data_IF_258543396512
#
_entry.id   IF_258543396512
#
_cell.length_a   1.000
_cell.length_b   1.000
_cell.length_c   1.000
_cell.angle_alpha   90.00
_cell.angle_beta   90.00
_cell.angle_gamma   90.00
#
_symmetry.space_group_name_H-M   'P 1'
#
loop_
_entity.id
_entity.type
_entity.pdbx_description
1 polymer ?
#
# COMPACT_ATOMS: atom_id res chain seq x y z
N UNK A 1 42.48 -10.62 -11.10
CA UNK A 1 41.01 -10.73 -11.56
C UNK A 1 40.68 -9.22 -12.03
N UNK A 2 39.89 -8.91 -13.26
CA UNK A 2 39.35 -8.08 -13.47
C UNK A 2 37.89 -7.50 -12.71
N UNK A 3 38.52 -6.74 -12.05
CA UNK A 3 37.59 -6.08 -11.04
C UNK A 3 36.56 -5.38 -11.61
N UNK A 4 35.08 -5.68 -11.80
CA UNK A 4 33.83 -5.16 -12.16
C UNK A 4 33.95 -4.19 -11.81
N UNK A 5 33.54 -2.94 -12.82
CA UNK A 5 32.76 -1.79 -12.26
C UNK A 5 31.48 -1.97 -11.37
N UNK A 6 31.29 -1.14 -10.71
CA UNK A 6 29.98 -1.17 -9.76
C UNK A 6 28.78 -1.29 -10.62
N UNK A 7 28.32 0.05 -11.33
CA UNK A 7 27.54 0.45 -12.03
C UNK A 7 27.15 -1.08 -12.71
N UNK A 8 27.93 -1.46 -13.61
CA UNK A 8 27.33 -2.70 -14.66
C UNK A 8 27.50 -3.63 -13.65
N UNK A 9 27.39 -4.46 -12.88
CA UNK A 9 27.28 -5.25 -11.60
C UNK A 9 25.76 -5.40 -10.90
N UNK A 10 26.31 -3.31 -10.83
CA UNK A 10 24.28 -3.02 -10.25
C UNK A 10 23.71 -3.39 -11.52
N UNK A 11 24.08 -2.99 -12.39
CA UNK A 11 22.52 -3.26 -13.66
C UNK A 11 22.52 -4.87 -14.13
N UNK A 12 23.55 -5.66 -14.10
CA UNK A 12 23.26 -7.30 -14.08
C UNK A 12 22.46 -7.55 -12.91
N UNK A 13 22.55 -7.16 -11.36
CA UNK A 13 21.97 -7.01 -10.57
C UNK A 13 20.62 -6.93 -10.67
N UNK A 14 20.32 -5.91 -11.51
CA UNK A 14 19.07 -5.26 -11.58
C UNK A 14 18.09 -6.65 -12.18
N UNK A 15 18.51 -6.61 -13.71
CA UNK A 15 18.30 -7.36 -14.78
C UNK A 15 17.66 -9.01 -14.25
N UNK A 16 18.83 -9.29 -13.31
CA UNK A 16 18.87 -10.89 -12.33
C UNK A 16 17.44 -10.42 -12.04
N UNK A 17 17.23 -9.80 -10.95
CA UNK A 17 15.87 -9.63 -9.74
C UNK A 17 14.34 -9.77 -11.18
N UNK A 18 14.93 -8.90 -12.24
CA UNK A 18 13.49 -8.31 -13.26
C UNK A 18 13.30 -10.03 -14.06
N UNK A 19 14.48 -10.77 -14.24
CA UNK A 19 13.96 -11.97 -14.60
C UNK A 19 13.60 -13.15 -13.42
N UNK A 20 13.41 -12.93 -12.58
CA UNK A 20 12.67 -13.62 -11.52
C UNK A 20 11.65 -12.98 -10.84
N UNK A 21 10.62 -12.26 -12.08
CA UNK A 21 9.17 -11.73 -12.14
C UNK A 21 9.52 -10.07 -11.14
N UNK A 22 10.31 -9.70 -10.43
CA UNK A 22 10.00 -8.73 -9.60
C UNK A 22 10.12 -7.10 -10.40
N UNK A 23 9.63 -6.67 -10.22
CA UNK A 23 9.56 -4.94 -10.94
C UNK A 23 10.39 -4.32 -10.75
N UNK A 24 11.06 -4.82 -9.45
CA UNK A 24 12.70 -4.18 -8.71
C UNK A 24 12.51 -2.51 -9.03
N UNK A 25 11.96 -1.88 -9.06
CA UNK A 25 12.26 -0.32 -9.51
C UNK A 25 12.81 0.65 -8.61
N UNK A 26 12.18 0.46 -7.39
CA UNK A 26 12.65 1.36 -6.65
C UNK A 26 14.03 1.24 -5.72
N UNK A 27 14.12 -0.57 -5.90
CA UNK A 27 15.37 -0.93 -5.70
C UNK A 27 16.88 -0.54 -6.37
N UNK A 28 16.30 -0.95 -8.01
CA UNK A 28 17.02 0.14 -9.05
C UNK A 28 17.00 1.41 -8.89
N UNK A 29 16.48 2.38 -8.31
CA UNK A 29 16.78 3.77 -7.96
C UNK A 29 17.88 3.77 -7.35
N UNK A 30 17.61 2.74 -5.81
CA UNK A 30 18.69 3.10 -4.76
C UNK A 30 19.74 3.01 -5.04
N UNK A 31 20.19 1.81 -5.75
CA UNK A 31 21.43 0.99 -6.57
C UNK A 31 21.95 2.17 -7.76
N UNK A 32 21.09 2.47 -8.46
CA UNK A 32 21.69 3.53 -9.43
C UNK A 32 22.33 4.38 -8.43
N UNK A 33 21.46 5.09 -7.76
CA UNK A 33 22.17 6.58 -6.96
C UNK A 33 23.68 6.02 -5.87
N UNK A 34 23.30 4.82 -5.51
CA UNK A 34 24.55 4.50 -4.56
C UNK A 34 25.78 4.23 -5.47
N UNK A 35 25.58 3.66 -6.93
CA UNK A 35 26.83 3.80 -7.76
C UNK A 35 27.38 5.16 -8.09
N UNK A 36 26.39 6.24 -8.35
CA UNK A 36 26.70 7.57 -9.18
C UNK A 36 27.59 8.00 -7.35
N UNK A 37 26.95 7.64 -6.24
CA UNK A 37 27.65 8.48 -4.65
C UNK A 37 28.89 7.88 -4.68
N UNK A 38 28.88 6.57 -4.63
CA UNK A 38 30.66 6.17 -5.12
C UNK A 38 31.69 6.50 -6.14
N UNK A 39 31.06 6.47 -7.26
CA UNK A 39 32.13 7.33 -8.52
C UNK A 39 31.71 6.41 -9.92
N UNK A 40 31.97 7.18 -11.07
CA UNK A 40 31.65 6.53 -12.32
C UNK A 40 32.54 5.21 -12.51
N UNK A 41 33.31 5.57 -12.10
CA UNK A 41 34.79 4.19 -12.82
C UNK A 41 35.15 3.38 -11.47
N UNK A 42 34.04 3.38 -10.13
CA UNK A 42 34.32 2.30 -9.11
C UNK A 42 34.66 0.70 -9.33
N UNK A 43 34.86 0.50 -8.88
CA UNK A 43 34.86 -0.92 -8.83
C UNK A 43 34.30 -2.10 -7.50
N UNK A 44 33.91 -2.88 -8.00
CA UNK A 44 32.57 -3.44 -6.32
C UNK A 44 33.98 -3.51 -5.16
N UNK A 45 35.10 -4.69 -5.43
CA UNK A 45 36.13 -4.54 -4.55
C UNK A 45 36.57 -3.17 -3.61
N UNK A 46 36.82 -2.11 -4.13
CA UNK A 46 37.21 -0.97 -3.80
C UNK A 46 36.00 -0.25 -2.77
N UNK A 47 35.13 -0.95 -2.89
CA UNK A 47 33.57 -0.15 -2.11
C UNK A 47 33.68 -0.08 -0.48
N UNK A 48 34.02 0.61 0.28
CA UNK A 48 34.30 0.60 1.34
C UNK A 48 32.99 0.76 2.28
N UNK A 49 33.38 0.27 3.82
CA UNK A 49 31.94 0.23 4.48
C UNK A 49 31.43 1.72 4.76
N UNK A 50 32.51 2.50 4.68
CA UNK A 50 32.34 4.07 5.24
C UNK A 50 31.36 5.23 4.12
N UNK A 51 31.53 4.72 2.78
CA UNK A 51 30.82 5.10 1.91
C UNK A 51 29.34 3.99 1.99
N UNK A 52 28.88 3.47 2.42
CA UNK A 52 27.73 2.90 2.25
C UNK A 52 27.14 3.49 3.56
N UNK A 53 27.67 3.73 4.54
CA UNK A 53 27.63 3.94 5.54
C UNK A 53 27.14 5.31 5.68
N UNK A 54 27.32 6.31 4.98
CA UNK A 54 27.46 7.70 4.54
C UNK A 54 26.07 7.66 3.54
N UNK A 55 26.13 7.04 2.19
CA UNK A 55 25.40 6.82 1.54
C UNK A 55 23.70 6.45 2.39
N UNK A 56 23.38 5.51 3.35
CA UNK A 56 22.25 4.99 3.96
C UNK A 56 22.23 6.17 5.09
N UNK A 57 23.00 6.51 5.90
CA UNK A 57 22.58 7.96 6.61
C UNK A 57 21.90 9.25 5.81
N UNK A 58 22.48 9.54 4.96
CA UNK A 58 22.40 10.93 3.72
C UNK A 58 21.91 12.13 4.84
N UNK A 59 21.88 12.83 4.66
CA UNK A 59 21.37 14.33 5.58
C UNK A 59 20.42 14.43 6.74
N UNK A 60 20.06 13.14 7.20
CA UNK A 60 18.87 13.14 7.82
C UNK A 60 19.03 12.07 8.83
N UNK A 61 18.30 12.36 10.02
CA UNK A 61 18.80 11.09 11.07
C UNK A 61 18.00 9.81 10.89
N UNK A 62 18.03 8.50 11.43
CA UNK A 62 17.57 7.09 10.94
C UNK A 62 16.44 7.17 10.70
N UNK A 63 15.89 7.01 8.96
CA UNK A 63 14.47 6.99 8.82
C UNK A 63 14.35 5.25 8.24
N UNK A 64 13.05 5.18 7.72
CA UNK A 64 12.54 4.30 6.93
C UNK A 64 13.56 4.38 5.88
N UNK A 65 13.24 5.14 4.88
CA UNK A 65 14.32 5.45 3.73
C UNK A 65 16.14 4.30 4.16
N UNK A 66 16.52 4.91 5.42
CA UNK A 66 17.72 4.18 5.75
C UNK A 66 17.60 2.64 5.77
N UNK A 67 16.80 2.41 6.47
CA UNK A 67 16.68 0.96 6.21
C UNK A 67 16.25 0.42 4.77
N UNK A 68 15.68 1.00 4.02
CA UNK A 68 15.39 0.47 2.71
C UNK A 68 16.14 0.56 1.72
N UNK A 69 17.44 2.03 1.92
CA UNK A 69 19.04 1.59 1.37
C UNK A 69 19.43 0.61 1.61
N UNK A 70 19.49 0.48 3.06
CA UNK A 70 20.35 -0.97 3.78
C UNK A 70 19.86 -1.91 3.07
N UNK A 71 18.83 -2.38 3.02
CA UNK A 71 18.46 -3.90 2.68
C UNK A 71 18.04 -3.90 1.21
N UNK A 72 18.02 -3.02 0.31
CA UNK A 72 18.75 -2.83 -1.64
C UNK A 72 20.38 -3.00 -1.77
N UNK A 73 21.20 -2.50 -0.58
CA UNK A 73 22.41 -2.30 -0.91
C UNK A 73 22.74 -3.69 -0.46
N UNK A 74 22.60 -4.40 0.81
CA UNK A 74 23.07 -5.76 1.50
C UNK A 74 22.46 -6.72 0.42
N UNK A 75 21.75 -6.50 -0.55
CA UNK A 75 20.88 -7.60 -0.69
C UNK A 75 21.86 -7.34 -2.41
N UNK A 76 21.88 -6.45 -2.90
CA UNK A 76 23.21 -6.41 -3.81
C UNK A 76 24.88 -7.34 -3.44
N UNK A 77 25.55 -6.66 -2.08
CA UNK A 77 26.59 -7.02 -2.04
C UNK A 77 26.46 -8.85 -2.08
N UNK A 78 25.28 -9.44 -1.41
CA UNK A 78 25.15 -10.53 -0.86
C UNK A 78 25.42 -11.65 -2.28
N UNK A 79 24.34 -10.81 -3.37
CA UNK A 79 24.48 -11.80 -4.08
C UNK A 79 26.11 -11.53 -4.94
N UNK A 80 26.48 -10.17 -5.15
CA UNK A 80 27.85 -10.46 -5.53
C UNK A 80 28.87 -10.97 -4.94
N UNK A 81 28.56 -11.38 -3.59
CA UNK A 81 29.75 -12.28 -2.35
C UNK A 81 29.38 -13.53 -3.18
N UNK A 82 28.07 -14.19 -3.26
CA UNK A 82 27.47 -15.48 -3.38
C UNK A 82 28.36 -15.71 -5.62
N UNK A 83 28.45 -14.87 -6.16
CA UNK A 83 29.41 -14.94 -7.58
C UNK A 83 30.53 -14.57 -7.61
N UNK A 84 31.47 -14.57 -6.25
CA UNK A 84 32.73 -14.49 -6.15
C UNK A 84 33.30 -12.91 -6.80
N UNK A 85 32.25 -12.35 -6.63
CA UNK A 85 32.56 -11.14 -7.32
C UNK A 85 33.22 -9.68 -6.64
N UNK A 86 33.01 -10.23 -5.33
CA UNK A 86 34.03 -9.59 -4.10
C UNK A 86 34.41 -10.47 -3.11
N UNK A 87 35.62 -10.38 -2.46
CA UNK A 87 36.42 -10.78 -1.48
C UNK A 87 35.82 -10.27 -0.11
N UNK A 88 35.95 -9.36 -0.04
CA UNK A 88 35.33 -8.89 1.75
C UNK A 88 33.93 -8.53 1.28
N UNK A 89 33.25 -8.14 2.46
CA UNK A 89 31.30 -7.94 2.82
C UNK A 89 31.77 -6.82 3.29
N UNK A 90 31.44 -5.07 2.60
CA UNK A 90 31.22 -4.18 3.08
C UNK A 90 30.73 -3.57 3.84
N UNK A 91 29.41 -4.34 4.55
CA UNK A 91 28.40 -3.74 5.22
C UNK A 91 28.81 -2.98 6.46
N UNK A 92 27.83 -2.83 6.65
CA UNK A 92 27.99 -2.20 8.25
C UNK A 92 27.36 -3.18 9.30
N UNK A 93 28.20 -3.30 10.24
CA UNK A 93 27.63 -4.46 10.85
C UNK A 93 26.21 -4.35 12.06
N UNK A 94 26.45 -2.64 12.25
CA UNK A 94 25.57 -2.16 12.65
C UNK A 94 23.93 -1.54 12.01
N UNK A 95 23.36 -2.10 11.80
CA UNK A 95 21.55 -1.58 11.65
C UNK A 95 20.87 -0.62 12.41
N UNK A 96 20.95 0.42 12.12
CA UNK A 96 20.09 1.42 12.67
C UNK A 96 18.99 0.79 12.97
N UNK A 97 18.84 1.22 14.41
CA UNK A 97 17.24 0.68 15.31
C UNK A 97 16.19 0.78 14.17
N UNK A 98 15.53 0.12 14.71
CA UNK A 98 14.08 -0.30 13.36
C UNK A 98 13.16 0.40 13.64
N UNK A 99 13.24 1.92 13.39
CA UNK A 99 12.11 3.01 13.35
C UNK A 99 10.95 2.05 13.71
N UNK A 100 9.74 2.61 14.80
CA UNK A 100 8.63 2.60 15.08
C UNK A 100 8.05 1.69 14.16
N UNK A 101 7.04 0.82 14.72
CA UNK A 101 6.44 0.37 13.11
C UNK A 101 5.40 1.38 13.09
N UNK A 102 4.75 1.83 12.11
CA UNK A 102 4.02 2.81 11.58
C UNK A 102 2.67 2.35 11.89
N UNK A 103 1.51 3.37 12.86
CA UNK A 103 0.73 2.66 13.05
C UNK A 103 -0.25 3.41 12.19
N UNK A 104 -1.18 2.54 11.63
CA UNK A 104 -2.18 3.70 10.74
C UNK A 104 -3.51 4.19 11.12
N UNK A 105 -4.18 5.13 10.57
CA UNK A 105 -5.51 5.70 10.93
C UNK A 105 -6.30 5.06 11.09
N UNK A 106 -7.36 4.99 11.60
CA UNK A 106 -8.36 4.24 11.44
C UNK A 106 -9.34 5.43 11.76
N UNK A 107 -10.09 5.63 10.18
CA UNK A 107 -11.61 6.51 10.42
C UNK A 107 -11.91 5.74 11.07
N UNK A 108 -12.88 7.19 11.96
CA UNK A 108 -14.37 6.24 12.00
C UNK A 108 -15.50 6.50 11.14
N UNK A 109 -16.73 6.00 11.81
CA UNK A 109 -17.88 6.14 10.83
C UNK A 109 -18.05 7.41 10.56
N UNK A 110 -18.22 8.25 11.40
CA UNK A 110 -18.13 9.96 11.49
C UNK A 110 -17.49 10.78 10.58
N UNK A 111 -16.00 10.23 10.64
CA UNK A 111 -15.17 10.83 10.28
C UNK A 111 -14.93 10.36 8.26
N UNK A 112 -15.36 9.07 8.42
CA UNK A 112 -16.05 8.72 6.94
C UNK A 112 -16.77 9.47 6.35
N UNK A 113 -18.26 9.73 7.12
CA UNK A 113 -19.16 10.10 6.43
C UNK A 113 -19.11 11.63 5.98
N UNK A 114 -18.10 12.55 6.98
CA UNK A 114 -17.78 13.94 6.60
C UNK A 114 -16.92 13.68 5.50
N UNK A 115 -15.95 13.12 5.22
CA UNK A 115 -14.75 13.19 4.11
C UNK A 115 -16.02 12.62 2.78
N UNK A 116 -16.69 11.63 3.00
CA UNK A 116 -17.80 11.87 1.84
C UNK A 116 -18.53 12.75 1.75
N UNK A 117 -19.17 13.72 2.55
CA UNK A 117 -20.24 14.61 2.18
C UNK A 117 -19.21 16.02 1.39
N UNK A 118 -18.02 16.01 2.31
CA UNK A 118 -16.54 17.34 1.91
C UNK A 118 -16.44 16.94 0.24
N UNK A 119 -16.44 15.70 0.01
CA UNK A 119 -16.05 15.27 -1.24
C UNK A 119 -17.42 15.77 -2.47
N UNK A 120 -18.59 15.95 -2.44
CA UNK A 120 -19.28 15.97 -3.00
C UNK A 120 -19.50 17.48 -3.14
N UNK A 121 -18.93 17.95 -2.31
CA UNK A 121 -18.62 19.84 -2.91
C UNK A 121 -17.42 20.21 -2.78
N UNK A 122 -16.30 19.13 -3.16
CA UNK A 122 -15.12 19.58 -3.63
C UNK A 122 -14.63 19.75 -5.02
N UNK A 123 -15.19 21.33 -4.94
CA UNK A 123 -14.72 22.30 -6.53
C UNK A 123 -13.64 22.85 -6.14
N UNK A 124 -12.23 22.62 -7.42
CA UNK A 124 -11.65 23.35 -7.33
C UNK A 124 -11.41 23.97 -8.97
N UNK A 125 -11.04 24.99 -9.30
CA UNK A 125 -11.31 25.59 -10.84
C UNK A 125 -10.21 24.81 -11.29
N UNK A 126 -9.36 24.69 -10.99
CA UNK A 126 -8.10 24.11 -11.74
C UNK A 126 -7.85 22.58 -11.43
N UNK A 127 -8.61 21.62 -10.60
CA UNK A 127 -8.79 20.26 -10.49
C UNK A 127 -9.11 19.96 -12.06
N UNK A 128 -8.03 18.55 -11.68
CA UNK A 128 -7.85 17.87 -12.60
C UNK A 128 -9.07 16.50 -12.38
N UNK A 129 -9.80 16.54 -11.72
CA UNK A 129 -11.15 15.68 -11.58
C UNK A 129 -11.76 16.15 -10.62
N UNK A 130 -13.43 15.62 -11.06
CA UNK A 130 -14.49 16.43 -10.56
C UNK A 130 -15.12 15.82 -9.21
N UNK A 131 -15.53 16.51 -8.44
CA UNK A 131 -16.42 15.68 -6.93
C UNK A 131 -16.84 14.72 -7.54
N UNK A 132 -17.52 14.44 -8.34
CA UNK A 132 -18.05 12.74 -8.61
C UNK A 132 -16.94 12.02 -8.58
N UNK A 133 -16.01 12.23 -9.36
CA UNK A 133 -14.98 10.88 -9.91
C UNK A 133 -13.77 11.00 -8.02
N UNK A 134 -13.88 12.08 -7.71
CA UNK A 134 -13.09 12.04 -6.25
C UNK A 134 -14.43 11.10 -5.16
N UNK A 135 -14.99 11.10 -5.38
CA UNK A 135 -16.14 10.34 -4.02
C UNK A 135 -16.22 8.91 -4.26
N UNK A 136 -16.37 8.71 -5.69
CA UNK A 136 -16.74 7.67 -5.84
C UNK A 136 -15.29 6.96 -5.72
N UNK A 137 -14.21 7.54 -5.79
CA UNK A 137 -13.05 6.65 -5.81
C UNK A 137 -12.57 6.76 -4.37
N UNK A 138 -13.14 7.20 -3.47
CA UNK A 138 -13.36 7.33 -1.86
C UNK A 138 -13.95 6.17 -1.38
N UNK A 139 -15.53 6.23 -2.09
CA UNK A 139 -15.86 4.93 -1.81
C UNK A 139 -15.31 3.53 -2.37
N UNK A 140 -14.92 3.68 -3.51
CA UNK A 140 -14.79 2.43 -3.97
C UNK A 140 -13.10 1.89 -3.01
N UNK A 141 -12.34 2.71 -2.70
CA UNK A 141 -11.45 2.90 -1.38
C UNK A 141 -11.56 1.88 0.07
N UNK A 142 -12.83 2.65 -0.15
CA UNK A 142 -13.16 2.21 1.81
C UNK A 142 -14.11 0.69 1.68
N UNK A 143 -15.22 0.73 0.67
CA UNK A 143 -15.55 -0.51 0.70
C UNK A 143 -15.15 -1.69 -0.26
N UNK A 144 -14.04 -1.42 -0.63
CA UNK A 144 -13.61 -2.89 -1.00
C UNK A 144 -11.88 -3.22 -0.81
N UNK A 145 -11.26 -2.08 0.22
CA UNK A 145 -10.24 -2.05 0.59
C UNK A 145 -8.86 -2.15 -0.49
N UNK A 146 -9.11 -1.71 -1.43
CA UNK A 146 -8.47 -1.96 -2.66
C UNK A 146 -7.01 -0.83 -2.44
N UNK A 147 -5.86 -1.22 -2.94
CA UNK A 147 -4.99 -0.08 -2.99
C UNK A 147 -5.39 1.19 -3.87
N UNK A 148 -5.01 2.47 -3.55
CA UNK A 148 -4.85 3.38 -4.53
C UNK A 148 -4.60 3.41 -6.15
N UNK A 149 -3.29 2.76 -5.72
CA UNK A 149 -2.56 2.37 -7.54
C UNK A 149 -3.16 0.99 -8.26
N UNK A 150 -4.11 0.61 -7.21
CA UNK A 150 -4.87 -0.84 -8.08
C UNK A 150 -6.18 0.20 -8.96
N UNK A 151 -6.68 1.08 -8.11
CA UNK A 151 -7.95 2.24 -8.38
C UNK A 151 -7.54 3.08 -9.62
N UNK A 152 -6.40 3.63 -9.69
CA UNK A 152 -6.08 4.46 -10.73
C UNK A 152 -5.66 3.66 -11.87
N UNK A 153 -5.07 2.60 -11.63
CA UNK A 153 -4.60 1.56 -12.83
C UNK A 153 -5.91 0.39 -13.83
N UNK A 154 -7.58 0.53 -12.99
CA UNK A 154 -8.81 0.34 -13.47
C UNK A 154 -8.88 0.70 -15.35
N UNK A 155 -9.33 -0.24 -15.68
CA UNK A 155 -9.74 -0.01 -17.23
C UNK A 155 -11.58 -0.10 -17.08
N UNK A 156 -11.89 0.44 -18.17
CA UNK A 156 -13.51 0.01 -18.70
C UNK A 156 -14.04 -1.77 -18.67
N UNK A 157 -13.06 -2.57 -18.81
CA UNK A 157 -13.22 -3.58 -18.61
C UNK A 157 -12.72 -4.88 -17.83
N UNK A 158 -12.06 -3.80 -16.56
CA UNK A 158 -11.88 -4.40 -15.51
C UNK A 158 -13.03 -4.50 -14.34
N UNK A 159 -14.54 -3.73 -15.01
CA UNK A 159 -15.29 -4.06 -13.91
C UNK A 159 -16.54 -4.65 -14.38
N UNK A 160 -16.84 -5.62 -13.91
CA UNK A 160 -18.06 -6.25 -13.94
C UNK A 160 -19.38 -6.07 -13.63
N UNK A 161 -20.15 -5.27 -13.82
CA UNK A 161 -21.71 -4.48 -13.03
C UNK A 161 -22.74 -5.87 -12.92
N UNK A 162 -22.58 -7.02 -14.18
CA UNK A 162 -23.51 -8.22 -13.84
C UNK A 162 -22.95 -8.47 -12.50
N UNK A 163 -21.93 -9.24 -12.44
CA UNK A 163 -21.30 -10.07 -11.52
C UNK A 163 -21.02 -9.28 -10.24
N UNK A 164 -21.27 -7.85 -10.20
CA UNK A 164 -20.38 -7.00 -9.18
C UNK A 164 -19.19 -7.11 -9.24
N UNK A 165 -17.87 -7.65 -9.58
CA UNK A 165 -17.24 -7.94 -9.79
C UNK A 165 -15.69 -6.74 -9.94
N UNK A 166 -14.35 -6.63 -9.78
CA UNK A 166 -13.41 -5.77 -10.09
C UNK A 166 -12.13 -7.14 -10.24
N UNK A 167 -11.74 -6.69 -11.72
CA UNK A 167 -10.70 -7.93 -12.27
C UNK A 167 -9.20 -7.14 -11.88
N UNK A 168 -8.42 -7.11 -10.16
CA UNK A 168 -7.17 -6.11 -10.32
C UNK A 168 -6.07 -7.41 -10.75
N UNK A 169 -5.54 -6.44 -11.95
CA UNK A 169 -4.73 -7.25 -13.13
C UNK A 169 -3.23 -6.45 -12.04
N UNK A 170 -2.35 -7.48 -12.82
CA UNK A 170 -0.58 -7.51 -12.46
C UNK A 170 -0.56 -5.90 -11.11
N UNK A 171 -1.09 -6.75 -10.13
CA UNK A 171 -0.65 -6.95 -8.15
C UNK A 171 0.99 -7.21 -8.64
N UNK A 172 1.39 -7.04 -7.43
CA UNK A 172 3.00 -7.20 -6.86
C UNK A 172 3.41 -8.80 -6.93
N UNK A 173 4.03 -8.94 -7.84
CA UNK A 173 4.39 -10.16 -8.39
C UNK A 173 3.42 -10.93 -9.50
N UNK A 174 3.28 -9.85 -10.84
CA UNK A 174 2.24 -10.76 -11.68
C UNK A 174 1.05 -11.17 -10.94
N UNK A 175 0.56 -11.44 -10.38
CA UNK A 175 -0.82 -11.71 -9.81
C UNK A 175 -2.28 -11.34 -9.99
N UNK A 176 -2.80 -11.66 -10.67
CA UNK A 176 -4.60 -11.07 -10.72
C UNK A 176 -4.97 -11.78 -9.83
N UNK A 177 -6.47 -10.73 -9.55
CA UNK A 177 -7.19 -11.20 -8.39
C UNK A 177 -9.00 -10.55 -8.67
N UNK A 178 -9.61 -11.23 -8.59
CA UNK A 178 -10.86 -10.54 -8.32
C UNK A 178 -11.41 -9.91 -6.94
N UNK A 179 -12.23 -9.56 -6.81
CA UNK A 179 -12.52 -8.30 -5.85
C UNK A 179 -14.12 -8.03 -5.85
N UNK A 180 -15.13 -9.14 -5.36
CA UNK A 180 -16.29 -8.65 -4.84
C UNK A 180 -16.63 -7.41 -4.61
N UNK A 181 -18.05 -6.78 -5.01
CA UNK A 181 -18.37 -5.31 -4.38
C UNK A 181 -20.05 -5.72 -4.41
N UNK A 182 -20.34 -4.32 -3.29
CA UNK A 182 -21.55 -4.67 -2.42
C UNK A 182 -22.11 -3.51 -3.32
N UNK A 183 -23.69 -3.67 -3.06
CA UNK A 183 -24.65 -2.81 -3.61
C UNK A 183 -24.49 -1.25 -3.60
N UNK A 184 -23.76 -0.77 -2.61
CA UNK A 184 -23.43 -0.06 -2.36
C UNK A 184 -22.86 0.85 -3.04
N UNK A 185 -21.53 0.27 -3.64
CA UNK A 185 -20.20 0.62 -4.27
C UNK A 185 -20.83 0.08 -5.80
N UNK A 186 -22.12 -0.79 -6.25
CA UNK A 186 -22.45 -1.18 -7.21
C UNK A 186 -23.08 0.14 -8.08
N UNK A 187 -23.94 0.83 -6.82
CA UNK A 187 -24.58 1.87 -7.27
C UNK A 187 -23.99 3.27 -7.85
N UNK A 188 -22.74 2.95 -6.85
CA UNK A 188 -22.25 4.77 -6.88
C UNK A 188 -21.30 4.50 -8.17
N UNK A 189 -20.80 3.50 -8.36
CA UNK A 189 -20.04 3.06 -9.93
C UNK A 189 -21.24 2.98 -10.89
N UNK A 190 -22.39 2.37 -10.85
CA UNK A 190 -23.22 3.07 -11.75
C UNK A 190 -24.11 4.33 -12.56
N UNK A 191 -23.90 4.77 -11.14
CA UNK A 191 -23.99 6.42 -11.40
C UNK A 191 -22.88 7.17 -11.88
N UNK A 192 -21.53 7.29 -11.32
CA UNK A 192 -20.20 7.62 -11.86
C UNK A 192 -20.27 7.08 -13.37
N UNK A 193 -20.30 5.86 -14.07
CA UNK A 193 -20.25 5.84 -15.02
C UNK A 193 -21.34 6.78 -16.05
N UNK A 194 -22.60 7.07 -15.70
CA UNK A 194 -23.33 7.43 -15.80
C UNK A 194 -22.97 9.03 -16.17
N UNK A 195 -22.61 9.91 -15.40
CA UNK A 195 -21.97 11.08 -15.11
C UNK A 195 -21.15 11.70 -15.28
N UNK A 196 -20.30 10.31 -15.65
CA UNK A 196 -18.71 10.99 -15.96
C UNK A 196 -18.60 11.59 -16.95
N UNK A 197 -17.30 12.49 -17.25
CA UNK A 197 -16.48 12.52 -18.62
C UNK A 197 -16.12 11.55 -19.69
N UNK A 198 -16.71 11.43 -20.48
CA UNK A 198 -16.25 9.75 -21.49
C UNK A 198 -14.31 9.58 -21.26
N UNK A 199 -14.52 8.56 -21.12
CA UNK A 199 -12.31 8.54 -21.13
C UNK A 199 -11.85 8.82 -22.74
N UNK A 200 -10.66 9.44 -22.98
CA UNK A 200 -10.25 9.36 -23.77
C UNK A 200 -9.26 8.09 -24.10
N UNK A 201 -9.27 6.94 -25.26
CA UNK A 201 -7.38 6.32 -25.20
C UNK A 201 -7.60 6.54 -26.23
N UNK A 202 -6.04 6.34 -26.74
CA UNK A 202 -5.75 6.54 -28.05
C UNK A 202 -5.55 5.45 -28.61
N UNK A 203 -5.33 5.27 -29.68
CA UNK A 203 -5.16 4.11 -30.93
C UNK A 203 -4.60 2.44 -30.04
N UNK A 204 -5.66 1.92 -30.15
CA UNK A 204 -5.10 0.93 -28.99
C UNK A 204 -5.21 0.72 -28.04
N UNK A 205 -5.57 1.84 -27.10
CA UNK A 205 -4.94 2.05 -25.21
C UNK A 205 -6.10 1.36 -25.24
N UNK A 206 -7.00 0.79 -23.85
CA UNK A 206 -7.64 0.23 -22.88
C UNK A 206 -8.38 1.76 -22.49
N UNK A 207 -9.80 2.52 -22.35
CA UNK A 207 -9.74 3.39 -21.60
C UNK A 207 -9.54 3.13 -20.31
N UNK A 208 -9.33 4.33 -19.45
CA UNK A 208 -9.28 4.28 -18.26
C UNK A 208 -10.84 3.85 -17.31
N UNK A 209 -11.25 3.29 -16.42
CA UNK A 209 -12.39 3.51 -15.99
C UNK A 209 -12.48 4.82 -14.95
N UNK A 210 -11.20 5.02 -14.27
CA UNK A 210 -11.45 6.93 -13.50
C UNK A 210 -10.68 8.02 -14.63
N UNK A 211 -11.27 8.82 -15.07
CA UNK A 211 -11.10 9.82 -15.72
C UNK A 211 -10.41 11.18 -15.24
N UNK A 212 -10.23 12.15 -16.00
CA UNK A 212 -9.50 13.73 -15.59
C UNK A 212 -10.85 13.80 -16.12
N UNK A 213 -11.01 15.62 -16.20
CA UNK A 213 -11.66 16.58 -16.63
C UNK A 213 -11.89 16.46 -18.57
N UNK A 214 -10.35 16.24 -18.63
CA UNK A 214 -10.12 15.98 -20.09
C UNK A 214 -9.66 14.71 -20.73
N UNK A 215 -10.51 13.36 -20.14
CA UNK A 215 -10.54 12.14 -20.20
C UNK A 215 -9.43 11.22 -19.89
N UNK A 216 -8.34 11.54 -19.41
CA UNK A 216 -7.09 10.93 -19.49
C UNK A 216 -7.43 10.16 -18.37
N UNK A 217 -6.42 9.44 -17.78
CA UNK A 217 -6.39 8.67 -16.54
C UNK A 217 -5.59 9.59 -15.21
N UNK A 218 -6.33 9.07 -14.41
CA UNK A 218 -5.93 9.78 -13.00
C UNK A 218 -4.91 9.34 -12.49
N UNK A 219 -4.04 10.28 -11.72
CA UNK A 219 -2.60 10.19 -11.41
C UNK A 219 -2.55 9.80 -9.88
N UNK A 220 -2.08 8.61 -9.53
CA UNK A 220 -1.88 8.57 -8.13
C UNK A 220 -1.64 9.68 -7.07
N UNK A 221 -0.38 10.69 -7.72
CA UNK A 221 0.42 11.92 -7.23
C UNK A 221 -1.08 12.89 -6.98
N UNK A 222 -1.33 13.34 -7.49
CA UNK A 222 -2.52 14.00 -8.01
C UNK A 222 -3.77 13.54 -7.09
N UNK A 223 -3.72 12.65 -7.04
CA UNK A 223 -5.10 12.11 -5.92
C UNK A 223 -4.55 11.60 -4.84
N UNK A 224 -3.63 11.95 -4.42
CA UNK A 224 -2.62 12.24 -3.16
C UNK A 224 -2.74 12.95 -2.47
N UNK A 225 -2.69 14.28 -3.55
CA UNK A 225 -2.64 15.57 -3.18
C UNK A 225 -3.70 16.44 -2.57
N UNK A 226 -5.12 15.20 -3.69
CA UNK A 226 -6.13 15.76 -3.46
C UNK A 226 -6.92 15.34 -2.32
N UNK A 227 -6.47 14.44 -2.08
CA UNK A 227 -7.07 13.79 -0.63
C UNK A 227 -6.36 14.99 0.71
N UNK A 228 -5.03 14.99 0.51
CA UNK A 228 -4.82 15.54 1.85
C UNK A 228 -5.52 17.01 1.79
N UNK A 229 -5.98 17.71 0.97
CA UNK A 229 -6.67 18.98 1.01
C UNK A 229 -8.02 18.71 1.47
N UNK A 230 -8.50 17.48 0.91
CA UNK A 230 -9.47 17.00 1.34
C UNK A 230 -10.10 17.04 3.09
N UNK A 231 -9.08 16.03 3.27
CA UNK A 231 -8.72 15.70 4.83
C UNK A 231 -8.92 17.11 5.38
N UNK A 232 -7.70 17.58 5.28
CA UNK A 232 -7.46 19.03 6.12
C UNK A 232 -9.19 19.85 6.37
N UNK A 233 -9.84 19.83 4.71
CA UNK A 233 -10.70 21.05 4.50
C UNK A 233 -11.95 19.60 5.90
N UNK A 234 -11.79 18.68 5.65
CA UNK A 234 -12.95 18.12 6.58
C UNK A 234 -12.51 18.07 7.98
N UNK A 235 -11.54 18.55 8.61
CA UNK A 235 -11.14 18.91 10.23
C UNK A 235 -10.89 17.92 10.48
N UNK A 236 -10.70 16.78 9.63
CA UNK A 236 -9.97 15.33 10.18
C UNK A 236 -8.35 15.23 9.95
N UNK A 237 -8.16 15.13 11.66
CA UNK A 237 -6.38 15.24 11.99
C UNK A 237 -5.94 14.54 13.23
N UNK A 238 -5.18 14.32 13.17
CA UNK A 238 -4.41 13.03 14.09
C UNK A 238 -3.83 13.58 15.55
N UNK A 239 -4.49 13.24 16.57
CA UNK A 239 -3.97 13.78 18.00
C UNK A 239 -3.41 12.90 18.49
N UNK A 240 -2.99 11.45 18.47
CA UNK A 240 -1.97 10.56 19.39
C UNK A 240 -1.00 10.84 19.20
N UNK A 241 -0.16 11.83 18.72
CA UNK A 241 1.61 12.14 18.52
C UNK A 241 2.05 11.50 17.87
N UNK A 242 1.55 10.25 16.62
CA UNK A 242 2.03 9.92 15.85
C UNK A 242 2.91 10.99 14.43
N UNK A 243 3.92 10.83 13.86
CA UNK A 243 4.32 11.31 12.94
C UNK A 243 3.24 12.17 11.88
N UNK A 244 2.55 10.69 11.34
CA UNK A 244 2.11 11.16 9.93
C UNK A 244 0.43 11.24 10.24
N UNK A 245 0.14 12.33 9.44
CA UNK A 245 -1.44 12.59 9.57
C UNK A 245 -2.07 11.89 8.76
N UNK A 246 -3.47 11.71 8.54
CA UNK A 246 -4.53 10.72 8.15
C UNK A 246 -4.43 10.12 6.67
N UNK A 247 -3.82 9.51 6.00
CA UNK A 247 -3.28 8.94 4.54
C UNK A 247 -4.59 8.54 3.62
N UNK A 248 -4.46 8.63 2.68
CA UNK A 248 -5.67 8.12 1.48
C UNK A 248 -5.77 6.40 1.97
N UNK A 249 -4.08 6.14 1.71
CA UNK A 249 -4.09 4.44 2.40
C UNK A 249 -4.78 4.07 3.25
N UNK A 250 -4.89 4.40 4.58
CA UNK A 250 -5.57 4.64 5.58
C UNK A 250 -6.80 3.91 5.65
N UNK A 251 -8.00 4.45 4.34
CA UNK A 251 -8.99 4.32 4.00
C UNK A 251 -9.23 2.36 3.95
N UNK A 252 -7.91 1.53 3.24
CA UNK A 252 -8.22 0.54 3.37
C UNK A 252 -7.78 -0.29 4.08
N UNK A 253 -6.90 0.32 5.47
CA UNK A 253 -6.51 -0.16 6.50
C UNK A 253 -8.30 -0.30 7.51
N UNK A 254 -9.16 0.80 7.38
CA UNK A 254 -10.00 1.31 7.61
C UNK A 254 -11.12 -0.07 7.43
N UNK A 255 -11.37 -0.14 6.04
CA UNK A 255 -12.01 -1.16 5.46
C UNK A 255 -11.70 -2.66 6.11
N UNK A 256 -10.19 -3.20 6.46
CA UNK A 256 -10.04 -3.95 7.05
C UNK A 256 -10.33 -4.32 8.59
N UNK A 257 -9.94 -3.02 9.61
CA UNK A 257 -10.33 -2.88 10.52
C UNK A 257 -12.39 -3.21 11.24
N UNK A 258 -12.50 -2.67 10.37
CA UNK A 258 -14.34 -1.95 10.40
C UNK A 258 -14.95 -3.77 9.85
N UNK A 259 -14.09 -4.42 9.03
CA UNK A 259 -15.03 -5.70 8.31
C UNK A 259 -14.43 -7.19 9.67
N UNK A 260 -13.29 -7.10 10.14
CA UNK A 260 -12.84 -7.54 11.18
C UNK A 260 -14.01 -7.27 12.63
N UNK A 261 -13.86 -6.03 12.85
CA UNK A 261 -14.78 -5.12 13.91
C UNK A 261 -16.34 -6.16 14.01
N UNK A 262 -16.79 -6.04 12.62
CA UNK A 262 -18.18 -6.41 12.04
C UNK A 262 -18.35 -7.74 12.14
N UNK A 263 -17.69 -8.87 11.94
CA UNK A 263 -16.89 -10.42 12.02
C UNK A 263 -17.21 -10.45 13.62
N UNK A 264 -16.56 -9.71 14.57
CA UNK A 264 -16.87 -10.14 15.82
C UNK A 264 -17.90 -9.91 16.46
N UNK A 265 -18.76 -9.02 15.80
CA UNK A 265 -19.80 -8.52 16.48
C UNK A 265 -20.98 -9.54 16.01
N UNK A 266 -20.72 -10.09 15.01
CA UNK A 266 -21.72 -11.21 14.70
C UNK A 266 -21.37 -12.71 14.98
N UNK A 267 -20.26 -12.81 15.62
CA UNK A 267 -20.37 -14.02 16.29
C UNK A 267 -19.38 -15.16 15.29
N UNK A 268 -18.76 -14.60 14.56
CA UNK A 268 -18.41 -14.86 13.06
C UNK A 268 -16.87 -15.39 13.51
N UNK A 269 -16.73 -16.84 13.18
CA UNK A 269 -15.23 -17.67 13.22
C UNK A 269 -13.93 -16.46 12.42
N UNK A 270 -13.50 -15.26 13.32
CA UNK A 270 -12.49 -14.48 12.98
C UNK A 270 -11.05 -15.28 11.92
N UNK A 271 -11.00 -16.16 13.36
CA UNK A 271 -9.37 -16.55 12.45
C UNK A 271 -9.66 -17.15 11.63
N UNK A 272 -10.55 -17.85 10.48
CA UNK A 272 -10.75 -19.07 9.29
C UNK A 272 -11.05 -17.51 8.19
N UNK A 273 -11.84 -16.32 8.57
CA UNK A 273 -12.38 -15.44 7.81
C UNK A 273 -10.70 -14.17 7.70
N UNK A 274 -10.16 -14.11 8.90
CA UNK A 274 -8.52 -12.95 8.37
C UNK A 274 -7.66 -14.04 7.46
N UNK A 275 -7.98 -15.13 7.32
CA UNK A 275 -7.00 -15.99 5.69
C UNK A 275 -7.71 -15.31 4.26
N UNK A 276 -9.42 -15.26 4.60
CA UNK A 276 -10.22 -15.12 3.72
C UNK A 276 -9.36 -13.72 3.25
N UNK A 277 -9.85 -12.57 4.47
CA UNK A 277 -9.35 -11.27 4.34
C UNK A 277 -7.89 -10.96 3.76
N UNK A 278 -6.84 -11.52 3.96
CA UNK A 278 -5.98 -11.54 3.32
C UNK A 278 -5.55 -11.94 1.92
N UNK A 279 -6.59 -12.76 1.29
CA UNK A 279 -6.46 -13.30 -0.17
C UNK A 279 -6.86 -11.99 -0.79
N UNK A 280 -8.27 -11.42 0.13
CA UNK A 280 -9.12 -10.61 -0.60
C UNK A 280 -8.74 -9.45 -1.11
N UNK A 281 -7.58 -8.71 0.30
CA UNK A 281 -6.79 -7.60 0.13
C UNK A 281 -5.72 -8.10 -0.64
N UNK A 282 -5.25 -8.98 -1.23
CA UNK A 282 -3.95 -9.48 -2.21
C UNK A 282 -3.03 -9.03 -1.13
N UNK A 283 -2.01 -9.61 0.23
CA UNK A 283 -1.51 -9.14 0.86
C UNK A 283 -0.50 -10.75 0.76
N UNK A 284 0.58 -10.55 0.85
CA UNK A 284 1.81 -11.74 0.22
C UNK A 284 1.90 -12.68 1.39
N UNK A 285 1.79 -12.21 2.68
CA UNK A 285 1.48 -12.82 4.06
C UNK A 285 0.62 -12.38 5.09
N UNK A 286 -0.17 -13.34 5.56
CA UNK A 286 -0.73 -13.16 6.51
C UNK A 286 -0.86 -12.42 7.55
N UNK A 287 0.36 -12.45 8.35
CA UNK A 287 1.14 -11.50 9.18
C UNK A 287 0.74 -10.13 8.80
N UNK A 288 0.73 -9.80 7.34
CA UNK A 288 0.47 -8.05 6.43
C UNK A 288 -1.35 -7.92 7.15
N UNK A 289 -2.13 -8.74 7.10
CA UNK A 289 -3.55 -8.91 7.91
C UNK A 289 -4.01 -9.43 9.09
N UNK A 290 -2.92 -9.93 9.91
CA UNK A 290 -3.03 -10.11 11.56
C UNK A 290 -2.60 -8.83 12.05
N UNK A 291 -2.13 -8.17 11.65
CA UNK A 291 -1.96 -6.31 11.97
C UNK A 291 -2.50 -6.19 12.53
N UNK A 292 -3.62 -5.95 11.97
CA UNK A 292 -5.01 -5.42 12.16
C UNK A 292 -5.74 -5.81 13.17
N UNK A 293 -5.42 -7.49 13.79
CA UNK A 293 -5.90 -7.62 15.10
C UNK A 293 -5.97 -7.27 16.09
N UNK A 294 -4.98 -6.23 16.20
CA UNK A 294 -4.03 -5.39 17.52
C UNK A 294 -4.52 -3.69 17.11
N UNK A 295 -5.28 -3.20 16.11
CA UNK A 295 -5.46 -1.95 15.93
C UNK A 295 -5.95 -1.47 16.65
N UNK A 296 -7.26 -1.42 16.70
CA UNK A 296 -8.64 -0.51 17.63
C UNK A 296 -8.63 -1.06 18.84
N UNK A 297 -9.12 -0.34 19.78
CA UNK A 297 -9.43 -0.97 21.25
C UNK A 297 -11.46 -0.73 21.52
N UNK A 298 -11.61 -0.90 20.26
CA UNK A 298 -13.32 -1.79 19.83
C UNK A 298 -13.10 -3.08 19.49
N UNK A 299 -11.81 -3.39 18.66
CA UNK A 299 -11.48 -4.96 18.38
C UNK A 299 -11.06 -5.58 19.31
N UNK A 300 -10.38 -4.79 19.88
CA UNK A 300 -9.89 -5.72 21.34
C UNK A 300 -11.07 -5.87 22.90
N UNK A 301 -11.94 -5.15 22.39
CA UNK A 301 -13.17 -4.90 23.37
C UNK A 301 -14.29 -5.95 22.83
N UNK A 302 -14.31 -6.16 21.41
CA UNK A 302 -15.21 -7.11 20.47
C UNK A 302 -14.38 -8.67 21.44
N UNK A 303 -12.83 -8.82 20.92
CA UNK A 303 -12.51 -10.10 21.56
C UNK A 303 -12.34 -10.27 22.58
N UNK A 304 -12.30 -9.64 23.61
CA UNK A 304 -12.05 -9.48 25.10
C UNK A 304 -14.05 -10.08 25.46
N UNK A 305 -14.41 -9.08 24.82
CA UNK A 305 -15.84 -9.86 25.82
C UNK A 305 -16.71 -11.36 24.98
N UNK A 306 -16.17 -11.78 23.87
CA UNK A 306 -16.59 -12.90 23.54
C UNK A 306 -15.47 -13.77 24.23
N UNK A 307 -14.23 -13.90 24.83
CA UNK A 307 -13.69 -14.19 25.74
C UNK A 307 -14.21 -14.45 26.74
N UNK A 308 -14.57 -13.52 27.39
CA UNK A 308 -16.10 -13.45 28.90
C UNK A 308 -16.77 -14.41 28.34
N UNK A 309 -17.58 -14.54 27.43
CA UNK A 309 -18.74 -15.06 27.09
C UNK A 309 -18.49 -16.61 26.84
N UNK A 310 -17.48 -16.82 26.22
CA UNK A 310 -16.76 -18.72 26.34
C UNK A 310 -16.52 -18.80 28.00
N UNK A 311 -15.77 -18.01 28.71
CA UNK A 311 -15.64 -18.71 30.11
C UNK A 311 -16.69 -18.60 31.40
N UNK A 312 -17.41 -17.82 30.90
CA UNK A 312 -18.59 -18.41 31.89
C UNK A 312 -19.69 -19.94 30.96
N UNK A 313 -19.72 -19.95 29.57
CA UNK A 313 -20.14 -20.74 29.50
C UNK A 313 -19.44 -22.72 29.75
N UNK A 314 -18.63 -22.37 30.01
CA UNK A 314 -17.33 -23.30 30.69
C UNK A 314 -17.56 -23.96 31.99
N UNK A 315 -18.16 -22.60 32.76
CA UNK A 315 -18.58 -22.78 34.27
C UNK A 315 -19.58 -23.28 34.56
N UNK A 316 -20.61 -23.56 33.58
CA UNK A 316 -22.26 -24.41 33.63
C UNK A 316 -22.05 -25.63 33.48
N UNK A 317 -21.26 -26.26 32.84
CA UNK A 317 -21.40 -27.69 32.48
C UNK A 317 -20.89 -28.62 33.20
N UNK A 318 -20.39 -28.31 34.92
CA UNK A 318 -20.13 -29.05 35.87
C UNK A 318 -20.69 -29.56 37.02
N UNK A 319 -21.92 -30.25 37.25
CA UNK A 319 -22.21 -30.68 38.22
C UNK A 319 -22.56 -32.26 37.90
N UNK A 320 -22.61 -33.40 38.42
CA UNK A 320 -22.49 -34.57 38.44
C UNK A 320 -24.18 -35.35 38.40
#
# INVERSE_FOLDING_TARGET
MNSMNLAALIERYIRYRQTLGERFVSNAFILRAFARSVGADATVDEVQTEQISIFIAGNAAQTKTSHTKYTAINSFFRFAKSRDHITHFPMPDKIAKRVPSFVPYIYSQTELHRLLETARCYQRGVSSFDALTFRTILLLLYGTGLRAGEIVRLNSEDVDFNESLLVIRLTKFHKSRIVPFGTQVHQALTEYVGKRTPPISGSGEVPPFFATREGTRVVLNTLQAHFRRLREKSGIRRSDGASYQPRLHDLRHTFAVHRLTSWYQQGMDVQNLVYQLSVYLGHAHLVDTQIYLSMTPDLLREANARFECYSKTDHTGGQP
#
